data_IF_935000488121
#
_entry.id   IF_935000488121
#
_cell.length_a   1.000
_cell.length_b   1.000
_cell.length_c   1.000
_cell.angle_alpha   90.00
_cell.angle_beta   90.00
_cell.angle_gamma   90.00
#
_symmetry.space_group_name_H-M   'P 1'
#
loop_
_entity.id
_entity.type
_entity.pdbx_description
1 polymer ?
#
# COMPACT_ATOMS: atom_id res chain seq x y z
N UNK A 1 62.45 -45.08 -42.07
CA UNK A 1 62.48 -43.79 -41.45
C UNK A 1 61.20 -43.53 -41.36
N UNK A 2 60.99 -43.43 -39.83
CA UNK A 2 59.72 -42.91 -39.47
C UNK A 2 59.54 -41.22 -39.23
N UNK A 3 58.07 -41.17 -39.90
CA UNK A 3 57.61 -39.79 -39.37
C UNK A 3 56.87 -40.29 -38.84
N UNK A 4 56.46 -39.91 -37.48
CA UNK A 4 55.06 -39.48 -37.11
C UNK A 4 54.45 -38.15 -36.80
N UNK A 5 53.20 -38.66 -37.17
CA UNK A 5 52.34 -37.21 -37.24
C UNK A 5 51.75 -37.41 -35.56
N UNK A 6 52.60 -35.59 -35.03
CA UNK A 6 51.63 -35.46 -33.91
C UNK A 6 50.39 -34.76 -33.92
N UNK A 7 49.19 -35.56 -33.62
CA UNK A 7 48.09 -34.84 -33.45
C UNK A 7 48.14 -34.36 -31.90
N UNK A 8 48.37 -33.01 -31.73
CA UNK A 8 47.73 -32.01 -30.88
C UNK A 8 46.37 -31.55 -30.39
N UNK A 9 45.52 -32.71 -29.71
CA UNK A 9 44.32 -32.32 -29.57
C UNK A 9 44.32 -30.92 -28.41
N UNK A 10 43.62 -30.02 -28.78
CA UNK A 10 43.70 -28.68 -28.27
C UNK A 10 42.15 -28.54 -27.72
N UNK A 11 42.43 -29.02 -26.01
CA UNK A 11 41.35 -29.14 -25.34
C UNK A 11 40.57 -27.46 -25.49
N UNK A 12 39.17 -27.23 -26.14
CA UNK A 12 38.52 -26.24 -26.10
C UNK A 12 38.08 -26.20 -24.40
N UNK A 13 38.78 -25.77 -23.43
CA UNK A 13 38.37 -24.97 -22.12
C UNK A 13 38.24 -23.89 -22.44
N UNK A 14 36.62 -23.15 -23.70
CA UNK A 14 36.14 -22.22 -23.75
C UNK A 14 35.76 -21.64 -22.80
N UNK A 15 35.80 -20.86 -21.79
CA UNK A 15 35.25 -20.75 -20.81
C UNK A 15 34.28 -19.20 -21.38
N UNK A 16 33.41 -19.33 -20.76
CA UNK A 16 32.77 -18.01 -21.37
C UNK A 16 33.56 -17.00 -21.07
N UNK A 17 34.13 -15.55 -21.94
CA UNK A 17 34.90 -14.92 -21.31
C UNK A 17 33.13 -13.66 -20.59
N UNK A 18 34.18 -13.45 -19.72
CA UNK A 18 33.24 -12.70 -18.80
C UNK A 18 32.57 -11.36 -19.32
N UNK A 19 31.37 -11.56 -20.01
CA UNK A 19 30.40 -10.99 -20.94
C UNK A 19 30.94 -9.25 -20.69
N UNK A 20 31.61 -8.89 -21.34
CA UNK A 20 31.96 -7.44 -21.59
C UNK A 20 31.00 -6.12 -21.26
N UNK A 21 31.10 -5.69 -20.05
CA UNK A 21 29.79 -5.09 -19.36
C UNK A 21 30.08 -4.08 -20.55
N UNK A 22 29.53 -3.52 -21.33
CA UNK A 22 29.38 -2.43 -22.18
C UNK A 22 28.59 -1.50 -21.99
N UNK A 23 28.40 -0.24 -22.15
CA UNK A 23 27.26 0.33 -22.09
C UNK A 23 26.39 0.52 -23.15
N UNK A 24 24.82 0.07 -22.61
CA UNK A 24 23.66 -0.32 -23.60
C UNK A 24 23.90 0.76 -24.48
N UNK A 25 23.65 0.40 -25.98
CA UNK A 25 23.39 1.07 -27.18
C UNK A 25 22.66 2.16 -27.24
N UNK A 26 21.63 2.05 -26.17
CA UNK A 26 20.69 3.22 -26.18
C UNK A 26 20.84 4.51 -25.28
N UNK A 27 22.46 4.02 -24.42
CA UNK A 27 22.12 4.70 -23.22
C UNK A 27 23.36 5.21 -23.33
N UNK A 28 24.22 6.05 -22.42
CA UNK A 28 24.97 7.04 -22.19
C UNK A 28 26.00 6.74 -20.48
N UNK A 29 27.43 6.26 -21.04
CA UNK A 29 27.64 5.88 -19.57
C UNK A 29 28.86 6.89 -19.23
N UNK A 30 28.85 7.20 -17.94
CA UNK A 30 29.86 8.29 -17.89
C UNK A 30 30.44 8.27 -16.82
N UNK A 31 31.35 8.67 -16.63
CA UNK A 31 32.35 8.37 -14.97
C UNK A 31 32.22 9.52 -14.05
N UNK A 32 31.76 9.61 -13.09
CA UNK A 32 31.76 11.01 -12.18
C UNK A 32 33.34 10.34 -11.05
N UNK A 33 34.09 11.24 -10.25
CA UNK A 33 34.79 11.42 -9.20
C UNK A 33 34.21 11.33 -8.11
N UNK A 34 33.99 10.52 -7.26
CA UNK A 34 33.02 10.53 -6.26
C UNK A 34 34.20 11.84 -4.72
N UNK A 35 33.56 11.70 -4.32
CA UNK A 35 34.16 12.65 -2.95
C UNK A 35 35.31 12.02 -2.41
N UNK A 36 35.35 10.54 -2.53
CA UNK A 36 36.46 9.54 -1.45
C UNK A 36 37.57 9.32 -2.89
N UNK A 37 37.24 9.89 -4.12
CA UNK A 37 38.65 9.52 -4.57
C UNK A 37 38.47 8.36 -5.90
N UNK A 38 37.38 8.12 -5.67
CA UNK A 38 36.99 6.68 -6.22
C UNK A 38 36.06 7.34 -7.43
N UNK A 39 35.95 6.21 -8.20
CA UNK A 39 34.86 6.02 -9.80
C UNK A 39 33.73 5.68 -9.91
N UNK A 40 32.94 6.59 -10.06
CA UNK A 40 31.40 5.49 -10.40
C UNK A 40 31.35 5.58 -11.47
N UNK A 41 30.85 4.31 -12.29
CA UNK A 41 29.74 5.13 -13.79
C UNK A 41 28.30 5.91 -13.01
N UNK A 42 27.41 6.73 -13.90
CA UNK A 42 26.23 6.81 -14.29
C UNK A 42 25.95 6.35 -15.34
N UNK A 43 24.60 5.82 -15.35
CA UNK A 43 24.08 5.35 -16.76
C UNK A 43 22.70 6.40 -17.33
N UNK A 44 22.88 6.61 -18.42
CA UNK A 44 21.84 7.51 -18.76
C UNK A 44 21.05 7.12 -19.77
N UNK A 45 19.84 6.84 -19.74
CA UNK A 45 18.99 5.87 -20.40
C UNK A 45 17.90 6.48 -21.32
N UNK A 46 17.77 7.63 -22.10
CA UNK A 46 16.81 8.62 -22.26
C UNK A 46 16.03 8.20 -24.22
N UNK A 47 16.06 7.70 -24.54
CA UNK A 47 15.47 7.48 -26.14
C UNK A 47 14.20 7.05 -25.42
N UNK A 48 13.34 7.46 -26.02
CA UNK A 48 12.12 6.96 -26.49
C UNK A 48 11.41 5.95 -26.98
N UNK A 49 12.57 5.69 -27.71
CA UNK A 49 11.95 4.19 -28.50
C UNK A 49 12.52 3.24 -27.58
N UNK A 50 13.04 3.00 -26.16
CA UNK A 50 13.44 2.19 -25.48
C UNK A 50 12.13 2.01 -24.62
N UNK A 51 11.25 -0.07 -24.90
CA UNK A 51 9.87 -0.29 -24.57
C UNK A 51 10.55 -1.31 -23.55
N UNK A 52 11.66 -1.62 -23.56
CA UNK A 52 12.15 -2.45 -22.54
C UNK A 52 13.33 -2.24 -21.82
N UNK A 53 13.19 -3.04 -20.78
CA UNK A 53 14.78 -2.57 -19.72
C UNK A 53 15.48 -2.94 -20.57
N UNK A 54 16.87 -1.98 -20.66
CA UNK A 54 17.98 -2.46 -21.47
C UNK A 54 19.02 -3.54 -20.96
N UNK A 55 19.40 -4.33 -21.15
CA UNK A 55 20.27 -5.71 -21.11
C UNK A 55 21.98 -4.78 -20.56
N UNK A 56 22.64 -5.75 -19.54
CA UNK A 56 24.01 -5.51 -20.23
C UNK A 56 24.55 -4.01 -19.01
N UNK A 57 23.74 -3.58 -18.37
CA UNK A 57 24.38 -1.83 -17.52
C UNK A 57 25.48 -2.93 -16.88
N UNK A 58 27.00 -1.84 -16.96
CA UNK A 58 28.33 -2.24 -16.19
C UNK A 58 27.99 -2.33 -14.60
N UNK A 59 28.63 -3.48 -14.33
CA UNK A 59 28.65 -3.96 -12.74
C UNK A 59 28.93 -2.55 -11.69
N UNK A 60 29.78 -1.59 -12.29
CA UNK A 60 30.57 -0.59 -11.23
C UNK A 60 29.56 0.83 -11.16
N UNK A 61 27.96 0.63 -12.03
CA UNK A 61 27.54 1.20 -12.27
C UNK A 61 26.85 2.11 -10.91
N UNK A 62 26.42 2.81 -10.58
CA UNK A 62 26.49 3.78 -8.68
C UNK A 62 25.02 4.38 -9.35
N UNK A 63 24.68 4.86 -10.24
CA UNK A 63 23.25 5.72 -10.72
C UNK A 63 23.10 5.29 -11.80
N UNK A 64 21.87 4.99 -12.04
CA UNK A 64 20.79 4.81 -13.39
C UNK A 64 19.75 5.67 -13.39
N UNK A 65 20.10 5.90 -14.43
CA UNK A 65 18.45 6.97 -14.82
C UNK A 65 18.15 6.08 -16.43
N UNK A 66 16.83 5.56 -16.17
CA UNK A 66 15.93 5.43 -17.13
C UNK A 66 14.89 6.85 -17.52
N UNK A 67 14.78 7.77 -18.23
CA UNK A 67 13.78 8.52 -17.89
C UNK A 67 13.16 8.93 -19.40
N UNK A 68 11.88 9.15 -19.08
CA UNK A 68 11.34 9.61 -20.17
C UNK A 68 11.71 8.79 -21.76
N UNK A 69 11.41 7.38 -21.44
CA UNK A 69 11.42 5.99 -22.03
C UNK A 69 9.89 5.58 -21.91
N UNK A 70 9.45 4.41 -23.06
CA UNK A 70 8.36 3.70 -22.95
C UNK A 70 8.48 2.14 -22.12
N UNK A 71 9.10 2.16 -21.25
CA UNK A 71 9.27 1.37 -20.39
C UNK A 71 7.93 1.12 -19.30
N UNK A 72 7.19 -0.59 -19.32
CA UNK A 72 6.23 -0.38 -18.94
C UNK A 72 6.22 -1.08 -17.83
N UNK A 73 7.51 -2.05 -17.66
CA UNK A 73 7.31 -3.32 -16.44
C UNK A 73 9.12 -2.57 -15.65
N UNK A 74 9.12 -3.47 -15.00
CA UNK A 74 9.95 -4.01 -14.05
C UNK A 74 10.39 -5.47 -14.03
N UNK A 75 10.90 -6.36 -14.48
CA UNK A 75 10.74 -7.46 -14.21
C UNK A 75 11.81 -8.06 -13.44
N UNK A 76 11.36 -9.37 -12.69
CA UNK A 76 12.08 -9.75 -11.22
C UNK A 76 13.54 -9.67 -11.62
N UNK A 77 14.53 -9.81 -10.77
CA UNK A 77 15.90 -9.29 -10.29
C UNK A 77 16.44 -9.17 -11.55
N UNK A 78 15.74 -7.90 -12.02
CA UNK A 78 16.39 -6.61 -13.12
C UNK A 78 17.35 -6.22 -12.87
N UNK A 79 17.90 -6.01 -11.46
CA UNK A 79 19.19 -5.30 -11.32
C UNK A 79 19.87 -6.16 -10.39
N UNK A 80 20.02 -7.43 -10.24
CA UNK A 80 20.68 -8.04 -9.58
C UNK A 80 21.83 -7.91 -9.22
N UNK A 81 22.61 -8.20 -10.62
CA UNK A 81 23.98 -8.05 -11.46
C UNK A 81 24.30 -6.21 -10.87
N UNK A 82 23.79 -5.65 -10.41
CA UNK A 82 24.30 -3.93 -10.21
C UNK A 82 24.47 -4.11 -8.44
N UNK A 83 25.43 -3.98 -7.48
CA UNK A 83 25.27 -4.03 -6.67
C UNK A 83 26.28 -2.63 -5.93
N UNK A 84 26.90 -2.33 -6.62
CA UNK A 84 26.58 -1.37 -6.09
C UNK A 84 25.89 0.32 -6.61
N UNK A 85 24.66 -0.19 -6.77
CA UNK A 85 23.74 0.74 -7.18
C UNK A 85 23.14 1.99 -6.26
N UNK A 86 23.06 3.09 -5.97
CA UNK A 86 22.62 3.82 -4.90
C UNK A 86 21.50 4.89 -5.61
N UNK A 87 21.43 4.96 -6.43
CA UNK A 87 20.56 5.89 -7.39
C UNK A 87 19.87 5.23 -8.45
N UNK A 88 18.84 4.85 -8.16
CA UNK A 88 17.82 4.36 -9.41
C UNK A 88 16.88 5.38 -9.69
N UNK A 89 17.00 5.76 -10.60
CA UNK A 89 15.82 6.92 -11.09
C UNK A 89 15.19 6.38 -12.34
N UNK A 90 13.41 5.96 -12.46
CA UNK A 90 13.06 5.61 -13.36
C UNK A 90 12.18 6.40 -13.74
N UNK A 91 12.10 7.72 -13.55
CA UNK A 91 10.81 8.86 -13.64
C UNK A 91 10.37 9.52 -14.72
N UNK A 92 9.19 9.51 -15.03
CA UNK A 92 8.61 10.15 -16.26
C UNK A 92 8.39 8.51 -17.54
N UNK A 93 8.27 7.59 -16.99
CA UNK A 93 8.17 6.58 -18.02
C UNK A 93 6.45 6.26 -18.22
N UNK A 94 6.28 4.92 -18.28
CA UNK A 94 4.98 4.92 -18.60
C UNK A 94 4.91 3.33 -17.81
N UNK A 95 5.49 3.25 -16.65
CA UNK A 95 5.90 1.90 -15.87
C UNK A 95 4.16 1.57 -15.31
N UNK A 96 3.54 0.52 -15.50
CA UNK A 96 2.14 -0.17 -14.52
C UNK A 96 2.32 -0.97 -14.07
N UNK A 97 3.40 -1.98 -13.51
CA UNK A 97 4.05 -2.85 -13.07
C UNK A 97 5.86 -3.12 -12.77
N UNK A 98 5.35 -3.45 -11.36
CA UNK A 98 7.00 -3.78 -10.98
C UNK A 98 6.77 -5.40 -10.05
N UNK A 99 8.01 -6.00 -10.52
CA UNK A 99 8.01 -7.20 -9.83
C UNK A 99 8.07 -7.20 -8.31
N UNK A 100 7.94 -7.89 -7.96
CA UNK A 100 7.95 -8.42 -6.29
C UNK A 100 9.60 -8.09 -5.65
N UNK A 101 10.28 -8.88 -6.81
CA UNK A 101 11.39 -9.50 -6.75
C UNK A 101 12.76 -8.50 -7.58
N UNK A 102 11.91 -7.47 -8.32
CA UNK A 102 12.41 -6.14 -9.17
C UNK A 102 13.91 -5.94 -8.67
N UNK A 103 13.89 -5.80 -7.35
CA UNK A 103 14.93 -4.78 -6.67
C UNK A 103 15.56 -6.02 -5.73
N UNK A 104 15.65 -7.15 -5.74
CA UNK A 104 16.82 -8.21 -5.31
C UNK A 104 18.11 -7.64 -5.43
N UNK A 105 18.81 -7.71 -4.67
CA UNK A 105 20.39 -7.56 -4.57
C UNK A 105 20.85 -6.10 -4.38
N UNK A 106 19.91 -4.73 -4.41
CA UNK A 106 20.05 -3.75 -4.24
C UNK A 106 20.34 -3.41 -2.53
N UNK A 107 21.72 -3.62 -2.47
CA UNK A 107 21.55 -3.69 -0.85
C UNK A 107 22.28 -2.18 -0.42
N UNK A 108 22.85 -1.35 -1.60
CA UNK A 108 23.52 -0.45 -1.62
C UNK A 108 22.48 1.30 -1.64
N UNK A 109 20.87 0.63 -2.23
CA UNK A 109 19.94 1.78 -2.89
C UNK A 109 19.59 2.71 -1.88
N UNK A 110 20.27 3.77 -2.14
CA UNK A 110 19.75 4.88 -0.95
C UNK A 110 18.54 5.65 -1.86
N UNK A 111 18.30 5.77 -2.89
CA UNK A 111 17.20 6.78 -3.61
C UNK A 111 16.65 5.72 -4.63
N UNK A 112 15.54 6.15 -4.74
CA UNK A 112 15.02 5.38 -5.47
C UNK A 112 13.62 5.87 -6.04
N UNK A 113 13.49 6.74 -7.49
CA UNK A 113 12.41 7.20 -8.30
C UNK A 113 12.00 6.70 -9.40
N UNK A 114 10.54 6.89 -8.76
CA UNK A 114 9.66 6.06 -9.48
C UNK A 114 8.13 7.11 -9.90
N UNK A 115 8.56 8.02 -9.70
CA UNK A 115 7.54 9.64 -9.99
C UNK A 115 7.09 9.48 -11.36
N UNK A 116 5.77 10.52 -11.72
CA UNK A 116 5.25 10.38 -13.14
C UNK A 116 5.21 9.28 -13.81
N UNK A 117 4.63 8.46 -13.35
CA UNK A 117 4.68 7.19 -13.73
C UNK A 117 3.12 6.24 -13.96
N UNK A 118 2.17 5.20 -13.86
CA UNK A 118 1.13 4.64 -13.69
C UNK A 118 0.44 3.66 -12.87
N UNK A 119 1.86 3.71 -12.16
CA UNK A 119 1.44 2.57 -11.09
C UNK A 119 0.03 2.22 -9.86
N UNK A 120 -0.57 1.62 -10.46
CA UNK A 120 -1.78 1.40 -9.54
C UNK A 120 -1.18 0.39 -8.02
N UNK A 121 -0.44 0.27 -8.27
CA UNK A 121 0.40 -0.81 -6.69
C UNK A 121 1.78 -0.47 -6.84
N UNK A 122 2.90 -0.33 -5.51
CA UNK A 122 3.70 -0.43 -5.78
C UNK A 122 3.86 -2.20 -4.82
N UNK A 123 5.20 -2.83 -4.86
CA UNK A 123 5.31 -4.03 -4.20
C UNK A 123 5.92 -3.85 -2.58
N UNK A 124 5.33 -3.12 -2.16
CA UNK A 124 5.85 -2.69 -0.57
C UNK A 124 7.10 -3.74 0.18
N UNK A 125 6.58 -5.22 -0.28
CA UNK A 125 7.83 -5.97 0.10
C UNK A 125 8.67 -5.73 -0.19
N UNK A 126 9.27 -5.49 -1.44
CA UNK A 126 10.08 -5.59 -1.88
C UNK A 126 11.47 -4.48 -1.93
N UNK A 127 10.98 -3.60 -0.47
CA UNK A 127 11.74 -2.65 0.32
C UNK A 127 12.75 -3.77 1.25
N UNK A 128 12.39 -4.64 1.47
CA UNK A 128 13.40 -5.14 2.05
C UNK A 128 14.62 -5.78 1.39
N UNK A 129 14.61 -5.79 -0.07
CA UNK A 129 15.76 -6.04 -0.37
C UNK A 129 16.70 -4.72 -0.58
N UNK A 130 16.15 -3.11 -0.32
CA UNK A 130 16.61 -2.53 -0.06
C UNK A 130 17.23 -1.81 1.29
N UNK A 131 17.60 -2.33 2.03
CA UNK A 131 18.05 -2.25 3.57
C UNK A 131 18.48 -0.99 3.88
N UNK A 132 18.92 0.08 2.76
CA UNK A 132 19.78 1.38 3.02
C UNK A 132 19.05 2.24 2.56
N UNK A 133 17.68 2.05 1.82
CA UNK A 133 16.75 3.23 1.41
C UNK A 133 16.48 3.89 1.52
N UNK A 134 16.65 5.53 1.47
CA UNK A 134 16.42 6.60 2.64
C UNK A 134 14.82 7.67 1.56
N UNK A 135 15.19 7.66 0.61
CA UNK A 135 14.29 8.28 -0.39
C UNK A 135 13.44 7.33 -1.50
N UNK A 136 12.08 7.46 -1.27
CA UNK A 136 10.88 6.49 -1.95
C UNK A 136 10.25 7.93 -2.62
N UNK A 137 10.34 7.95 -3.63
CA UNK A 137 9.59 8.99 -4.56
C UNK A 137 8.69 8.27 -5.47
N UNK A 138 7.36 8.14 -5.02
CA UNK A 138 6.22 7.64 -5.75
C UNK A 138 5.01 8.64 -6.66
N UNK A 139 5.36 9.98 -6.62
CA UNK A 139 4.86 10.80 -6.84
C UNK A 139 3.95 10.94 -8.12
N UNK A 140 2.88 11.57 -8.40
CA UNK A 140 2.22 11.34 -9.87
C UNK A 140 1.79 9.88 -9.98
N UNK A 141 1.85 9.05 -9.41
CA UNK A 141 1.45 7.32 -10.25
C UNK A 141 0.01 7.52 -10.27
N UNK A 142 -0.74 6.30 -9.62
CA UNK A 142 -2.10 6.07 -9.74
C UNK A 142 -2.43 5.22 -8.44
N UNK A 143 -1.44 5.19 -7.53
CA UNK A 143 -1.67 4.07 -6.31
C UNK A 143 -3.02 4.27 -5.24
N UNK A 144 -3.86 3.54 -5.49
CA UNK A 144 -5.39 3.61 -4.63
C UNK A 144 -5.21 3.41 -2.64
N UNK A 145 -4.08 2.69 -2.26
CA UNK A 145 -4.16 2.33 -1.19
C UNK A 145 -2.45 2.10 -1.07
N UNK A 146 -1.81 2.56 0.10
CA UNK A 146 -0.67 1.75 1.04
C UNK A 146 -0.99 1.01 1.97
N UNK A 147 -0.79 -0.95 1.89
CA UNK A 147 -1.16 -1.44 2.80
C UNK A 147 -0.31 -1.42 4.40
N UNK A 148 -1.11 -1.60 5.05
CA UNK A 148 -0.69 -1.51 6.43
C UNK A 148 0.95 -2.29 6.52
N UNK A 149 0.76 -3.56 6.20
CA UNK A 149 2.60 -4.28 6.23
C UNK A 149 3.24 -3.24 5.57
N UNK A 150 3.12 -2.30 4.90
CA UNK A 150 4.00 -1.89 4.61
C UNK A 150 4.87 -1.00 5.81
N UNK A 151 4.41 -0.67 6.85
CA UNK A 151 5.21 0.19 7.85
C UNK A 151 6.42 -1.00 8.31
N UNK A 152 5.99 -2.51 8.20
CA UNK A 152 7.37 -3.22 8.27
C UNK A 152 8.99 -3.00 7.22
N UNK A 153 8.62 -2.03 6.26
CA UNK A 153 9.61 -2.21 5.33
C UNK A 153 9.89 -1.06 5.44
N UNK A 154 9.42 0.36 5.55
CA UNK A 154 9.88 2.13 5.30
C UNK A 154 10.84 2.59 6.41
N UNK A 155 11.07 1.62 7.99
CA UNK A 155 11.79 2.35 8.86
C UNK A 155 12.83 3.24 8.61
N UNK A 156 13.42 2.74 7.39
CA UNK A 156 14.96 3.31 7.01
C UNK A 156 14.75 4.70 5.81
N UNK A 157 13.21 4.77 5.53
CA UNK A 157 13.18 6.26 4.89
C UNK A 157 13.18 7.60 5.68
N UNK A 158 13.42 8.35 4.92
CA UNK A 158 13.46 9.83 5.58
C UNK A 158 13.19 10.72 4.98
N UNK A 159 12.59 10.34 3.46
CA UNK A 159 11.61 11.22 2.47
C UNK A 159 10.57 9.53 1.72
N UNK A 160 9.47 9.82 1.70
CA UNK A 160 8.21 9.37 0.90
C UNK A 160 7.64 10.36 0.23
N UNK A 161 7.33 10.40 -0.73
CA UNK A 161 6.31 11.23 -1.64
C UNK A 161 5.76 10.38 -2.44
N UNK A 162 3.86 10.44 -1.51
CA UNK A 162 2.69 9.43 -2.52
C UNK A 162 2.29 11.16 -3.09
N UNK A 163 2.15 11.98 -3.21
CA UNK A 163 1.60 12.89 -3.44
C UNK A 163 1.42 13.04 -4.69
N UNK A 164 0.29 13.58 -5.46
CA UNK A 164 -0.86 13.44 -6.93
C UNK A 164 -0.88 11.98 -7.46
N UNK A 165 -1.57 11.00 -6.45
CA UNK A 165 -1.90 9.36 -6.30
C UNK A 165 -3.61 9.46 -6.23
N UNK A 166 -3.96 8.43 -6.07
CA UNK A 166 -5.46 8.25 -5.66
C UNK A 166 -5.60 7.65 -4.70
N UNK A 167 -5.11 7.71 -3.15
CA UNK A 167 -4.84 7.60 -2.19
C UNK A 167 -6.25 7.95 -1.03
N UNK A 168 -7.34 6.88 -0.68
CA UNK A 168 -8.23 7.70 0.08
C UNK A 168 -7.41 7.37 1.19
N UNK A 169 -6.93 6.88 2.02
CA UNK A 169 -6.37 6.73 3.31
C UNK A 169 -4.91 6.74 3.68
N UNK A 170 -4.32 6.93 5.11
CA UNK A 170 -2.81 6.33 4.81
C UNK A 170 -3.17 5.76 6.10
N UNK A 171 -2.81 4.35 6.00
CA UNK A 171 -2.66 3.37 7.83
C UNK A 171 -1.68 4.02 8.57
N UNK A 172 -2.72 4.49 10.06
CA UNK A 172 -1.86 4.87 10.95
C UNK A 172 -0.87 4.19 11.59
N UNK A 173 -0.51 2.86 11.15
CA UNK A 173 0.06 1.86 11.00
C UNK A 173 2.02 2.76 10.75
N UNK A 174 1.73 3.58 9.33
CA UNK A 174 2.64 4.00 8.54
C UNK A 174 3.38 5.40 9.56
N UNK A 175 2.31 6.01 10.12
CA UNK A 175 2.57 7.47 11.01
C UNK A 175 3.36 6.61 12.06
N UNK A 176 2.98 5.56 12.88
CA UNK A 176 3.51 5.59 14.23
C UNK A 176 4.78 4.83 13.88
N UNK A 177 5.34 4.17 12.82
CA UNK A 177 6.28 3.56 12.53
C UNK A 177 7.36 4.72 12.81
N UNK A 178 6.61 6.02 12.04
CA UNK A 178 7.54 7.12 11.73
C UNK A 178 7.96 7.65 13.50
N UNK A 179 6.54 7.82 13.87
CA UNK A 179 6.88 8.17 15.32
C UNK A 179 8.07 7.80 16.67
N UNK A 180 7.81 6.45 16.23
CA UNK A 180 8.28 5.60 17.14
C UNK A 180 9.62 5.38 16.94
N UNK A 181 10.51 6.16 15.92
CA UNK A 181 11.80 6.09 15.65
C UNK A 181 12.70 7.10 16.44
N UNK A 182 13.40 6.30 17.54
CA UNK A 182 14.05 7.70 18.92
C UNK A 182 15.51 7.72 17.64
N UNK A 183 15.64 9.42 17.74
CA UNK A 183 16.81 9.20 17.36
C UNK A 183 17.87 8.82 17.45
N UNK A 184 18.72 8.01 16.31
CA UNK A 184 19.92 7.38 17.15
C UNK A 184 20.48 7.92 17.57
N UNK A 185 21.25 7.96 18.79
CA UNK A 185 21.95 8.68 19.58
C UNK A 185 23.37 8.90 18.37
N UNK A 186 23.10 10.43 17.85
CA UNK A 186 24.45 11.35 17.02
C UNK A 186 24.06 11.67 15.69
N UNK A 187 22.93 11.10 15.23
CA UNK A 187 21.93 11.46 14.13
C UNK A 187 21.66 12.95 14.00
N UNK A 188 21.93 13.73 13.62
CA UNK A 188 21.31 15.38 13.39
C UNK A 188 19.82 14.91 13.30
N UNK A 189 18.75 15.83 13.71
CA UNK A 189 17.35 15.78 13.29
C UNK A 189 17.12 15.43 12.03
N UNK A 190 16.78 14.13 11.87
CA UNK A 190 16.61 13.64 10.40
C UNK A 190 15.13 14.09 10.09
N UNK A 191 14.37 14.51 9.98
CA UNK A 191 13.08 15.38 9.90
C UNK A 191 12.62 14.19 8.34
N UNK A 192 11.73 13.19 8.79
CA UNK A 192 10.97 12.44 7.59
C UNK A 192 10.21 13.25 7.02
N UNK A 193 10.74 13.74 5.78
CA UNK A 193 9.56 14.34 4.34
C UNK A 193 8.16 13.72 4.14
N UNK A 194 6.84 13.22 4.13
CA UNK A 194 6.00 13.23 3.71
C UNK A 194 5.08 14.18 3.19
N UNK A 195 5.08 13.59 1.89
CA UNK A 195 4.11 13.74 0.61
C UNK A 195 2.64 13.23 0.13
N UNK A 196 1.65 13.95 0.57
CA UNK A 196 0.30 13.28 0.83
C UNK A 196 -0.82 14.38 0.23
N UNK A 197 -0.54 15.50 -1.11
CA UNK A 197 -1.19 16.25 -1.11
C UNK A 197 -1.60 15.89 -2.43
N UNK A 198 -3.04 16.47 -3.00
CA UNK A 198 -3.26 15.96 -4.29
C UNK A 198 -3.58 14.41 -4.75
N UNK A 199 -4.63 13.99 -3.11
CA UNK A 199 -4.81 12.55 -3.40
C UNK A 199 -6.30 12.74 -2.87
N UNK A 200 -7.15 11.86 -3.45
CA UNK A 200 -8.99 12.17 -2.63
C UNK A 200 -8.52 11.66 -1.49
N UNK A 201 -8.09 12.25 -0.47
CA UNK A 201 -8.52 11.46 0.97
C UNK A 201 -10.04 11.75 1.21
N UNK A 202 -10.45 10.22 1.44
CA UNK A 202 -11.53 9.99 2.30
C UNK A 202 -11.67 10.49 4.23
N UNK A 203 -12.01 11.21 4.15
CA UNK A 203 -12.06 12.10 5.69
C UNK A 203 -12.95 11.04 6.61
N UNK A 204 -13.16 10.36 6.95
CA UNK A 204 -13.20 9.35 7.64
C UNK A 204 -13.00 9.07 9.02
N UNK A 205 -13.03 8.38 9.96
CA UNK A 205 -12.24 8.16 11.32
C UNK A 205 -10.94 7.09 10.85
N UNK A 206 -10.54 6.60 9.43
CA UNK A 206 -9.69 5.64 9.32
C UNK A 206 -8.42 7.04 9.10
N UNK A 207 -8.81 8.59 8.74
CA UNK A 207 -7.32 10.01 9.09
C UNK A 207 -7.18 10.15 10.04
N UNK A 208 -8.35 9.50 11.07
CA UNK A 208 -8.50 10.09 12.56
C UNK A 208 -6.69 10.81 12.91
N UNK A 209 -5.82 9.72 12.61
CA UNK A 209 -4.80 9.84 13.39
C UNK A 209 -3.81 11.19 12.84
N UNK A 210 -3.68 10.89 11.22
CA UNK A 210 -3.13 12.06 10.46
C UNK A 210 -4.17 13.30 10.64
N UNK A 211 -5.15 13.31 11.11
CA UNK A 211 -5.74 14.60 11.33
C UNK A 211 -5.05 15.42 12.55
N UNK A 212 -5.01 14.44 13.35
CA UNK A 212 -4.29 14.81 14.79
C UNK A 212 -2.97 15.15 14.70
N UNK A 213 -2.10 14.22 13.92
CA UNK A 213 -0.58 14.29 13.70
C UNK A 213 -0.68 15.92 12.94
N UNK A 214 -1.53 16.39 11.94
CA UNK A 214 -1.39 17.75 11.50
C UNK A 214 -1.78 18.92 12.32
N UNK A 215 -2.21 18.67 13.55
CA UNK A 215 -2.67 19.67 13.99
C UNK A 215 -2.06 20.05 15.13
N UNK A 216 -1.00 18.83 15.63
CA UNK A 216 -0.41 18.81 16.24
C UNK A 216 1.06 18.18 15.87
N UNK A 217 1.78 19.15 14.79
CA UNK A 217 3.36 17.97 14.03
C UNK A 217 4.32 17.64 14.91
N UNK A 218 4.56 16.43 14.95
CA UNK A 218 6.11 16.08 15.99
C UNK A 218 7.70 16.78 14.94
N UNK A 219 8.20 16.76 15.80
CA UNK A 219 9.19 18.34 15.43
C UNK A 219 10.17 17.28 14.36
N UNK A 220 9.79 15.42 13.83
CA UNK A 220 10.22 14.45 13.83
C UNK A 220 10.04 14.48 11.92
N UNK A 221 8.94 15.02 11.72
CA UNK A 221 8.41 14.63 10.44
C UNK A 221 7.56 16.06 9.84
N UNK A 222 8.22 16.38 8.94
CA UNK A 222 7.64 17.79 7.84
C UNK A 222 6.34 16.87 6.67
N UNK A 223 5.40 17.86 6.66
CA UNK A 223 4.84 17.76 4.84
C UNK A 223 5.51 18.44 3.88
N UNK A 224 5.90 17.69 2.58
CA UNK A 224 6.07 18.95 1.91
C UNK A 224 5.20 19.55 1.62
N UNK A 225 3.99 19.35 1.58
CA UNK A 225 2.44 20.47 1.21
C UNK A 225 1.98 20.13 2.82
N UNK A 226 1.60 21.14 3.60
CA UNK A 226 0.51 21.39 4.52
C UNK A 226 -0.77 21.22 4.35
N UNK A 227 -0.94 21.79 3.24
CA UNK A 227 -2.48 21.72 2.52
C UNK A 227 -3.22 21.02 1.85
N UNK A 228 -2.67 19.75 2.74
CA UNK A 228 -4.23 18.77 2.67
C UNK A 228 -5.94 18.85 2.86
N UNK A 229 -6.19 18.62 2.00
CA UNK A 229 -7.57 18.75 1.63
C UNK A 229 -8.33 17.37 1.58
N UNK A 230 -9.37 17.26 2.57
CA UNK A 230 -10.63 16.16 2.50
C UNK A 230 -11.06 16.24 0.88
N UNK A 231 -11.74 14.98 0.03
CA UNK A 231 -12.07 14.94 -0.93
C UNK A 231 -13.52 14.38 -0.44
N UNK A 232 -13.62 13.97 0.40
CA UNK A 232 -14.58 13.13 0.36
C UNK A 232 -15.28 12.76 1.98
N UNK A 233 -15.94 13.03 2.74
CA UNK A 233 -17.26 12.72 2.50
C UNK A 233 -17.68 14.34 1.79
N UNK A 234 -18.99 14.31 0.73
CA UNK A 234 -19.03 15.33 0.38
C UNK A 234 -19.30 16.62 1.43
N UNK A 235 -19.58 16.38 2.89
CA UNK A 235 -19.79 17.24 4.12
C UNK A 235 -18.61 17.95 4.31
N UNK A 236 -17.53 17.12 4.21
CA UNK A 236 -16.42 17.55 4.34
C UNK A 236 -15.13 18.23 3.19
N UNK A 237 -16.03 17.93 1.98
CA UNK A 237 -14.77 18.19 0.62
C UNK A 237 -14.46 19.27 0.67
N UNK A 238 -13.30 19.14 0.28
CA UNK A 238 -12.49 21.06 0.24
C UNK A 238 -12.00 21.46 1.28
N UNK A 239 -12.51 21.03 2.76
CA UNK A 239 -11.77 21.76 3.86
C UNK A 239 -10.22 21.16 4.61
N UNK A 240 -9.57 21.70 5.03
CA UNK A 240 -7.88 21.31 4.98
C UNK A 240 -8.88 20.21 6.25
N UNK A 241 -7.59 19.13 6.20
CA UNK A 241 -7.55 17.79 6.71
C UNK A 241 -7.18 18.42 8.36
N UNK A 242 -6.68 19.32 8.60
CA UNK A 242 -6.17 20.22 9.88
C UNK A 242 -7.36 20.42 10.43
N UNK A 243 -8.66 20.84 9.99
CA UNK A 243 -10.02 21.48 9.97
C UNK A 243 -11.20 20.23 10.42
N UNK A 244 -10.96 19.61 9.81
CA UNK A 244 -11.83 17.95 10.10
C UNK A 244 -11.64 17.58 11.38
N UNK A 245 -12.97 17.58 11.84
CA UNK A 245 -13.40 17.26 13.24
C UNK A 245 -14.14 15.46 13.18
N UNK A 246 -13.00 14.99 13.34
CA UNK A 246 -13.01 13.34 13.01
C UNK A 246 -13.17 12.29 13.76
N UNK A 247 -14.02 11.66 14.25
CA UNK A 247 -13.76 10.74 15.30
C UNK A 247 -12.83 9.45 15.43
N UNK A 248 -12.59 9.31 15.98
CA UNK A 248 -11.90 7.94 16.26
C UNK A 248 -12.26 6.84 15.81
N UNK A 249 -11.99 5.60 14.76
CA UNK A 249 -12.42 4.50 15.07
C UNK A 249 -12.44 3.53 15.66
N UNK A 250 -13.95 3.10 16.08
CA UNK A 250 -14.70 2.45 17.12
C UNK A 250 -15.20 1.10 16.96
N UNK A 251 -14.31 -0.16 16.98
CA UNK A 251 -15.36 -1.50 16.59
C UNK A 251 -16.66 -1.25 17.07
N UNK A 252 -17.43 -1.93 16.31
CA UNK A 252 -18.91 -2.27 16.00
C UNK A 252 -19.22 -3.00 16.98
N UNK A 253 -20.13 -2.75 18.11
CA UNK A 253 -20.79 -3.29 19.46
C UNK A 253 -22.03 -3.48 18.93
N UNK A 254 -22.73 -4.77 18.99
CA UNK A 254 -23.92 -4.73 18.69
C UNK A 254 -24.53 -4.91 20.20
N UNK A 255 -25.35 -4.16 19.81
CA UNK A 255 -26.60 -4.24 20.86
C UNK A 255 -28.06 -5.52 20.46
N UNK A 256 -28.12 -6.67 20.84
CA UNK A 256 -29.18 -7.09 20.46
C UNK A 256 -30.68 -6.75 21.56
N UNK A 257 -31.59 -5.88 21.40
CA UNK A 257 -33.12 -5.79 22.09
C UNK A 257 -33.17 -6.84 22.86
N UNK A 258 -33.65 -7.81 22.13
CA UNK A 258 -34.70 -9.33 22.45
C UNK A 258 -33.61 -10.69 21.91
N UNK A 259 -33.33 -11.55 23.14
CA UNK A 259 -32.11 -12.68 22.68
C UNK A 259 -33.32 -13.64 22.57
N UNK A 260 -34.04 -13.98 22.94
CA UNK A 260 -35.26 -15.17 22.91
C UNK A 260 -36.90 -14.50 22.34
N UNK A 261 -37.38 -14.74 21.15
CA UNK A 261 -38.64 -14.60 20.66
C UNK A 261 -39.68 -15.51 20.60
N UNK A 262 -40.83 -15.73 20.83
CA UNK A 262 -41.90 -16.90 21.27
C UNK A 262 -42.98 -16.43 20.63
N UNK A 263 -43.45 -17.09 19.46
CA UNK A 263 -44.77 -16.66 18.75
C UNK A 263 -45.15 -17.74 18.21
N UNK A 264 -47.10 -17.26 18.08
CA UNK A 264 -47.92 -18.39 17.29
C UNK A 264 -47.40 -18.17 15.63
N UNK A 265 -47.22 -19.97 15.16
CA UNK A 265 -47.88 -19.82 13.62
C UNK A 265 -48.77 -18.90 12.97
N UNK A 266 -48.13 -17.97 11.98
CA UNK A 266 -48.72 -16.87 11.37
C UNK A 266 -48.93 -15.90 11.63
N UNK A 267 -48.52 -15.28 12.69
CA UNK A 267 -48.50 -14.16 13.26
C UNK A 267 -46.96 -13.19 12.55
N UNK A 268 -47.07 -11.82 12.79
CA UNK A 268 -45.65 -11.32 12.15
C UNK A 268 -44.95 -10.91 13.38
N UNK A 269 -43.38 -11.40 13.16
CA UNK A 269 -42.49 -11.79 14.08
C UNK A 269 -41.55 -10.17 13.33
N UNK A 270 -41.14 -9.74 14.78
CA UNK A 270 -40.28 -8.48 14.36
C UNK A 270 -38.66 -8.85 15.39
N UNK A 271 -38.22 -8.51 14.64
CA UNK A 271 -36.49 -8.70 15.17
C UNK A 271 -35.60 -7.63 15.21
N UNK A 272 -35.48 -7.10 16.64
CA UNK A 272 -34.59 -5.58 16.48
C UNK A 272 -33.05 -5.73 16.49
N UNK A 273 -32.45 -4.97 15.94
CA UNK A 273 -30.85 -5.52 16.25
C UNK A 273 -30.29 -3.98 16.37
N UNK A 274 -29.19 -3.83 16.82
CA UNK A 274 -28.70 -2.25 17.30
C UNK A 274 -27.58 -2.41 17.13
N UNK A 275 -26.72 -1.60 16.48
CA UNK A 275 -25.15 -1.78 17.05
C UNK A 275 -24.98 0.17 16.98
N UNK A 276 -23.84 -0.02 17.37
CA UNK A 276 -22.91 1.06 17.77
C UNK A 276 -21.35 1.11 17.09
N UNK A 277 -20.85 1.64 15.97
CA UNK A 277 -19.31 1.88 15.71
C UNK A 277 -18.82 3.32 15.37
N UNK A 278 -17.56 3.03 14.79
CA UNK A 278 -17.34 4.61 13.95
C UNK A 278 -16.52 3.91 12.71
N UNK A 279 -16.68 3.84 11.17
CA UNK A 279 -17.82 4.18 10.65
C UNK A 279 -19.09 3.57 11.59
N UNK A 280 -20.11 4.56 10.93
CA UNK A 280 -21.61 3.56 11.46
C UNK A 280 -21.81 2.14 10.42
N UNK A 281 -22.04 1.37 11.23
CA UNK A 281 -21.55 -0.41 10.46
C UNK A 281 -23.46 -0.80 10.24
N UNK A 282 -22.80 -1.14 9.09
CA UNK A 282 -24.21 -1.70 8.05
C UNK A 282 -24.45 -2.98 8.80
N UNK A 283 -25.31 -3.40 9.42
CA UNK A 283 -26.07 -4.72 9.77
C UNK A 283 -26.88 -5.88 8.22
N UNK A 284 -26.15 -6.89 8.70
CA UNK A 284 -27.20 -7.79 7.90
C UNK A 284 -27.81 -9.06 9.14
N UNK A 285 -28.52 -9.59 8.67
CA UNK A 285 -29.63 -10.80 8.92
C UNK A 285 -29.12 -12.10 8.20
N UNK A 286 -29.11 -13.15 9.04
CA UNK A 286 -28.56 -14.40 8.45
C UNK A 286 -29.36 -15.35 9.23
N UNK A 287 -29.34 -16.54 8.84
CA UNK A 287 -30.18 -17.46 9.59
C UNK A 287 -28.60 -18.75 10.02
N UNK A 288 -28.66 -18.67 11.28
CA UNK A 288 -27.84 -19.82 11.44
C UNK A 288 -27.41 -21.34 10.51
N UNK A 289 -28.83 -21.66 10.54
CA UNK A 289 -28.62 -23.07 9.23
C UNK A 289 -28.59 -23.22 7.65
N UNK A 290 -28.02 -21.52 7.48
CA UNK A 290 -28.06 -21.36 6.46
C UNK A 290 -28.90 -21.04 5.58
N UNK A 291 -30.11 -21.50 5.80
CA UNK A 291 -31.32 -21.14 4.91
C UNK A 291 -31.53 -19.72 5.08
N UNK A 292 -32.71 -19.55 3.96
CA UNK A 292 -32.96 -18.52 3.25
C UNK A 292 -34.07 -17.78 4.49
N UNK A 293 -33.62 -16.49 4.51
CA UNK A 293 -34.72 -15.53 5.27
C UNK A 293 -36.01 -15.28 4.87
N UNK A 294 -37.37 -15.83 5.01
CA UNK A 294 -38.28 -14.97 4.04
C UNK A 294 -38.82 -14.00 5.02
N UNK A 295 -37.98 -12.70 5.43
CA UNK A 295 -38.73 -11.22 5.43
C UNK A 295 -37.71 -10.43 4.74
N UNK A 296 -37.80 -8.79 5.16
CA UNK A 296 -37.60 -8.00 5.07
C UNK A 296 -36.75 -7.08 6.15
N UNK A 297 -35.21 -6.40 6.05
CA UNK A 297 -34.90 -5.52 6.84
C UNK A 297 -34.86 -4.28 6.14
N UNK A 298 -34.97 -3.47 7.47
CA UNK A 298 -34.75 -2.04 7.26
C UNK A 298 -34.41 -1.83 8.26
N UNK A 299 -33.21 -0.52 7.89
CA UNK A 299 -32.18 0.15 8.34
C UNK A 299 -32.49 1.16 8.53
N UNK A 300 -32.14 1.74 10.24
CA UNK A 300 -33.09 3.38 10.81
C UNK A 300 -31.41 3.89 11.57
N UNK A 301 -31.62 4.92 11.11
CA UNK A 301 -29.62 5.64 12.13
C UNK A 301 -30.58 6.63 13.27
N UNK A 302 -30.37 6.15 14.21
CA UNK A 302 -30.89 6.87 15.36
C UNK A 302 -29.52 8.36 15.58
N UNK A 303 -30.22 9.69 15.98
CA UNK A 303 -29.13 10.90 16.44
C UNK A 303 -28.26 10.39 17.03
N UNK A 304 -28.64 9.50 18.21
CA UNK A 304 -27.36 9.08 19.04
C UNK A 304 -26.05 7.94 18.27
N UNK A 305 -26.33 7.68 17.11
CA UNK A 305 -25.06 7.29 16.32
C UNK A 305 -25.03 5.93 16.10
N UNK A 306 -26.61 5.48 16.79
CA UNK A 306 -26.63 3.94 16.64
C UNK A 306 -27.62 3.32 15.24
N UNK A 307 -26.85 2.25 14.75
CA UNK A 307 -27.75 2.09 13.30
C UNK A 307 -29.19 1.04 14.40
N UNK A 308 -30.13 1.07 13.84
CA UNK A 308 -30.61 0.05 14.27
C UNK A 308 -31.19 -0.50 12.71
N UNK A 309 -31.58 -2.01 13.32
CA UNK A 309 -31.87 -3.06 11.67
C UNK A 309 -33.12 -3.82 12.21
N UNK A 310 -33.99 -3.66 11.49
CA UNK A 310 -35.10 -4.63 12.02
C UNK A 310 -35.48 -5.32 10.48
N UNK A 311 -35.58 -6.54 11.38
CA UNK A 311 -36.02 -7.40 10.08
C UNK A 311 -37.99 -8.06 10.51
N UNK A 312 -38.57 -7.99 9.68
CA UNK A 312 -40.16 -8.01 9.35
C UNK A 312 -40.35 -9.79 9.10
N UNK A 313 -40.46 -10.54 9.69
CA UNK A 313 -40.55 -11.98 9.35
C UNK A 313 -42.29 -11.68 9.06
N UNK A 314 -43.37 -12.21 8.15
CA UNK A 314 -44.34 -11.41 8.34
C UNK A 314 -45.23 -13.21 8.07
N UNK A 315 -46.51 -13.83 8.68
CA UNK A 315 -46.80 -15.15 8.66
C UNK A 315 -45.65 -15.95 8.91
N UNK A 316 -44.93 -15.79 10.28
CA UNK A 316 -44.03 -16.87 10.55
C UNK A 316 -44.52 -18.45 10.60
N UNK A 317 -43.89 -19.23 9.97
CA UNK A 317 -43.76 -20.68 9.64
C UNK A 317 -42.88 -21.24 10.85
N UNK A 318 -43.32 -22.86 11.30
CA UNK A 318 -42.45 -23.45 12.06
C UNK A 318 -41.26 -24.23 11.61
N UNK A 319 -41.08 -23.64 10.09
CA UNK A 319 -39.65 -23.76 8.80
C UNK A 319 -38.81 -22.47 9.38
N UNK A 320 -39.33 -21.79 9.87
CA UNK A 320 -38.43 -19.80 10.49
C UNK A 320 -38.30 -20.07 11.75
N UNK A 321 -37.94 -21.84 12.51
CA UNK A 321 -37.72 -21.87 13.59
C UNK A 321 -35.76 -21.59 13.70
N UNK A 322 -35.11 -21.26 14.36
CA UNK A 322 -33.70 -20.97 14.30
C UNK A 322 -33.02 -19.95 15.00
N UNK A 323 -31.80 -19.90 15.29
CA UNK A 323 -31.32 -19.32 15.59
C UNK A 323 -30.61 -17.65 14.45
N UNK A 324 -31.19 -16.32 14.74
CA UNK A 324 -30.90 -15.84 13.51
C UNK A 324 -29.75 -14.64 14.10
N UNK A 325 -29.31 -14.05 13.11
CA UNK A 325 -27.94 -13.36 13.69
C UNK A 325 -27.94 -12.23 12.53
N UNK A 326 -28.14 -11.31 13.41
CA UNK A 326 -27.41 -9.83 12.87
C UNK A 326 -26.25 -9.64 12.96
N UNK A 327 -25.45 -9.71 11.83
CA UNK A 327 -24.18 -9.94 11.19
C UNK A 327 -23.11 -8.43 10.67
N UNK A 328 -22.24 -8.01 11.55
CA UNK A 328 -21.11 -6.71 10.54
C UNK A 328 -20.07 -7.66 10.60
N UNK A 329 -19.21 -6.60 9.82
CA UNK A 329 -17.64 -7.55 9.47
C UNK A 329 -16.72 -7.86 10.71
N UNK A 330 -16.87 -8.93 10.75
CA UNK A 330 -15.96 -10.53 11.48
C UNK A 330 -16.55 -9.91 13.32
N UNK A 331 -17.27 -8.98 13.44
CA UNK A 331 -17.80 -8.86 15.10
C UNK A 331 -19.44 -9.68 14.61
N UNK A 332 -19.41 -10.29 15.40
CA UNK A 332 -20.98 -11.19 15.77
C UNK A 332 -21.91 -10.43 16.93
N UNK A 333 -23.23 -10.55 16.60
CA UNK A 333 -24.28 -9.86 17.14
C UNK A 333 -25.39 -11.48 17.48
N UNK A 334 -25.47 -12.20 18.63
CA UNK A 334 -26.60 -13.29 18.19
C UNK A 334 -27.67 -12.84 18.81
N UNK A 335 -28.76 -13.06 18.15
CA UNK A 335 -29.86 -13.39 18.51
C UNK A 335 -30.60 -14.26 18.53
N UNK A 336 -31.51 -14.92 19.59
CA UNK A 336 -32.14 -16.32 19.49
C UNK A 336 -33.12 -16.25 19.07
N UNK A 337 -34.39 -17.28 17.92
CA UNK A 337 -35.50 -17.17 18.23
C UNK A 337 -35.85 -18.39 18.68
N UNK A 338 -36.62 -18.45 19.77
CA UNK A 338 -36.85 -19.81 20.69
C UNK A 338 -38.48 -20.01 20.53
N UNK A 339 -39.45 -20.92 19.99
CA UNK A 339 -40.69 -21.23 19.84
C UNK A 339 -40.89 -21.09 21.71
N UNK A 340 -42.34 -20.96 21.82
CA UNK A 340 -43.04 -21.22 23.02
C UNK A 340 -44.62 -22.17 22.35
N UNK A 341 -44.64 -23.23 22.90
CA UNK A 341 -45.97 -24.23 22.56
C UNK A 341 -46.61 -23.71 22.82
#
# INVERSE_FOLDING_TARGET
MMVIVFFALLLASGGFPPAQTSCPYQCSCLYQNLSDGSRARSVICNDPDISLLPASFPSDTYKLRIEKTAIKRIPSEAFNYLPNLEFLWMSFNVLSWVNTDSFHGLNNLEELRLDGNFLTAFPWESLKYMPNLKLLDLHGNRLSSVPTEAAKFIRTLTYLDLSSNKLLTMPSEILTSWMTVKPMQGAESSNIILGLHDNPLLCDCRLYDLVQFQKSPSLSVAFIDTNLRCAAPESLSGILLSDADLRQCQEPKVHSAVSRIRSTVGNNVLLRCGAVGVPIPKLTWRRADGKTLNGTAKQENSKDGIVWSILNVSAVTFHDSGNIFAKHQATLGVQRLLFLY
#
